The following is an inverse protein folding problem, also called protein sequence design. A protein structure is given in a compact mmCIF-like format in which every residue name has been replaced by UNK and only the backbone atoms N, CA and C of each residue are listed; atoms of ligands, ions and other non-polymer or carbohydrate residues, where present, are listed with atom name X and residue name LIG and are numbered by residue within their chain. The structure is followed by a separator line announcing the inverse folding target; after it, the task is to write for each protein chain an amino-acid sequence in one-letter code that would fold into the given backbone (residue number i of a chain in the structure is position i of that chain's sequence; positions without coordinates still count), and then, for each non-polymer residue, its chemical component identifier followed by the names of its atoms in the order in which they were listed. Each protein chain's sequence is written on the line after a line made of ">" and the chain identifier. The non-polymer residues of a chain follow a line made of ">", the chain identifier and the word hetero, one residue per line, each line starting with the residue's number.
data_IF_265430416229
#
_entry.id   IF_265430416229
#
_cell.length_a   1.000
_cell.length_b   1.000
_cell.length_c   1.000
_cell.angle_alpha   90.00
_cell.angle_beta   90.00
_cell.angle_gamma   90.00
#
_symmetry.space_group_name_H-M   'P 1'
#
loop_
_entity.id
_entity.type
_entity.pdbx_description
1 polymer ?
#
# COMPACT_ATOMS: atom_id res chain seq x y z
N UNK A 1 11.30 13.17 -13.00
CA UNK A 1 10.18 11.92 -13.01
C UNK A 1 9.04 12.49 -11.97
N UNK A 2 9.32 12.27 -10.67
CA UNK A 2 8.03 12.79 -9.66
C UNK A 2 7.28 14.03 -9.74
N UNK A 3 8.02 14.77 -10.98
CA UNK A 3 7.39 16.17 -11.36
C UNK A 3 6.19 16.25 -12.08
N UNK A 4 6.25 14.53 -12.78
CA UNK A 4 5.70 14.72 -14.01
C UNK A 4 4.23 14.05 -13.77
N UNK A 5 3.78 13.23 -12.29
CA UNK A 5 3.32 12.58 -11.20
C UNK A 5 2.27 13.76 -10.50
N UNK A 6 3.03 14.57 -9.95
CA UNK A 6 2.61 15.56 -9.18
C UNK A 6 2.07 15.36 -8.22
N UNK A 7 1.39 16.03 -7.31
CA UNK A 7 0.52 15.47 -6.29
C UNK A 7 -0.21 14.19 -5.88
N UNK A 8 0.05 13.53 -5.17
CA UNK A 8 -0.43 12.13 -5.26
C UNK A 8 -1.04 12.01 -3.69
N UNK A 9 -2.57 11.95 -3.64
CA UNK A 9 -3.34 11.64 -2.24
C UNK A 9 -3.21 10.20 -1.96
N UNK A 10 -3.62 9.72 -2.99
CA UNK A 10 -3.89 8.22 -2.83
C UNK A 10 -2.67 7.20 -3.81
N UNK A 11 -1.66 6.51 -3.13
CA UNK A 11 -0.82 5.85 -3.85
C UNK A 11 -1.13 4.04 -3.94
N UNK A 12 -1.77 3.71 -4.86
CA UNK A 12 -1.13 2.06 -4.41
C UNK A 12 -0.13 1.31 -4.94
N UNK A 13 0.09 0.89 -3.97
CA UNK A 13 1.89 0.37 -4.07
C UNK A 13 2.09 -1.42 -4.44
N UNK A 14 2.17 -2.00 -5.61
CA UNK A 14 2.60 -3.22 -6.04
C UNK A 14 4.05 -3.62 -5.18
N UNK A 15 3.91 -4.44 -4.31
CA UNK A 15 4.65 -5.01 -3.01
C UNK A 15 5.27 -6.34 -3.10
N UNK A 16 5.50 -7.00 -4.62
CA UNK A 16 5.76 -8.48 -4.87
C UNK A 16 7.12 -8.77 -4.14
N UNK A 17 7.95 -7.80 -4.35
CA UNK A 17 9.79 -8.50 -3.88
C UNK A 17 10.50 -8.97 -5.24
N UNK A 18 9.64 -9.77 -5.97
CA UNK A 18 9.90 -10.65 -6.71
C UNK A 18 9.65 -10.03 -8.32
N UNK A 19 8.49 -9.46 -8.34
CA UNK A 19 7.99 -9.12 -10.06
C UNK A 19 8.45 -7.50 -10.21
N UNK A 20 8.24 -7.04 -8.33
CA UNK A 20 8.59 -5.51 -8.40
C UNK A 20 9.11 -5.22 -7.24
N UNK A 21 8.77 -3.93 -6.97
CA UNK A 21 9.32 -3.42 -5.64
C UNK A 21 9.36 -4.21 -4.26
N UNK A 22 10.58 -4.72 -3.96
CA UNK A 22 10.37 -5.53 -2.12
C UNK A 22 9.68 -4.04 -1.29
N UNK A 23 9.48 -4.82 0.01
CA UNK A 23 9.10 -4.07 1.00
C UNK A 23 9.82 -2.34 1.16
N UNK A 24 11.10 -2.37 1.31
CA UNK A 24 12.19 -1.35 1.50
C UNK A 24 11.75 -0.48 -0.25
N UNK A 25 12.25 -1.29 -0.75
CA UNK A 25 12.24 -0.30 -2.23
C UNK A 25 10.35 0.50 -2.11
N UNK A 26 9.31 -0.10 -2.04
CA UNK A 26 8.06 0.23 -1.63
C UNK A 26 8.11 1.45 -0.81
N UNK A 27 8.91 1.50 0.35
CA UNK A 27 8.97 2.52 1.62
C UNK A 27 9.95 3.53 0.83
N UNK A 28 11.30 3.35 0.17
CA UNK A 28 11.72 4.31 -0.51
C UNK A 28 10.55 5.31 -1.28
N UNK A 29 9.73 4.49 -2.04
CA UNK A 29 8.50 5.59 -3.17
C UNK A 29 7.79 6.44 -2.01
N UNK A 30 7.48 6.16 -1.30
CA UNK A 30 5.92 6.27 -0.53
C UNK A 30 7.24 7.75 0.27
N UNK A 31 8.09 7.11 0.71
CA UNK A 31 9.15 8.72 1.03
C UNK A 31 9.43 9.67 0.37
N UNK A 32 9.24 9.35 -0.64
CA UNK A 32 9.46 10.27 -1.98
C UNK A 32 8.20 10.78 -2.40
N UNK A 33 7.70 10.29 -2.76
CA UNK A 33 5.74 10.53 -3.31
C UNK A 33 5.13 11.39 -2.08
N UNK A 34 5.01 11.53 -1.00
CA UNK A 34 4.57 11.48 0.20
C UNK A 34 2.64 11.59 -0.19
N UNK A 35 2.40 10.47 0.23
CA UNK A 35 0.64 10.82 -0.37
C UNK A 35 0.20 10.13 1.18
N UNK A 36 -1.32 10.52 1.39
CA UNK A 36 -1.75 10.83 2.14
C UNK A 36 -2.11 9.16 2.89
N UNK A 37 -2.40 8.36 1.81
CA UNK A 37 -2.51 7.04 1.55
C UNK A 37 -2.27 6.32 1.03
N UNK A 38 -1.55 4.81 1.18
CA UNK A 38 -1.16 4.06 1.05
C UNK A 38 -1.44 2.67 1.25
N UNK A 39 -2.00 2.31 -0.41
CA UNK A 39 -2.86 0.77 -0.69
C UNK A 39 -2.08 0.13 -0.93
N UNK A 40 -1.36 -1.54 -0.24
CA UNK A 40 -0.36 -2.14 -0.55
C UNK A 40 -1.15 -3.28 -1.60
N UNK A 41 -0.24 -3.95 -2.52
CA UNK A 41 -0.72 -4.48 -3.41
C UNK A 41 0.17 -5.29 -3.77
N UNK A 42 0.05 -6.50 -4.85
CA UNK A 42 0.68 -7.84 -5.22
C UNK A 42 1.37 -8.68 -4.62
N UNK A 43 0.70 -8.75 -3.40
CA UNK A 43 1.27 -9.46 -2.09
C UNK A 43 0.64 -10.95 -1.97
N UNK A 44 1.10 -11.75 -0.89
CA UNK A 44 0.61 -13.08 -1.65
C UNK A 44 -0.37 -12.89 -0.36
N UNK A 45 -1.65 -13.57 -0.46
CA UNK A 45 -3.01 -13.35 0.26
C UNK A 45 -3.31 -15.68 0.38
N UNK A 46 -4.33 -15.07 1.56
CA UNK A 46 -4.79 -17.05 1.56
C UNK A 46 -6.09 -17.42 0.58
N UNK A 47 -6.28 -16.49 -0.71
CA UNK A 47 -6.42 -16.82 -1.88
C UNK A 47 -5.42 -17.26 -3.17
N UNK A 48 -4.73 -16.73 -2.65
CA UNK A 48 -3.50 -16.84 -3.82
C UNK A 48 -2.60 -17.51 -3.01
N UNK A 49 -2.14 -18.82 -2.51
CA UNK A 49 -1.03 -19.73 -1.53
C UNK A 49 0.01 -19.45 -1.99
N UNK A 50 0.03 -20.16 -3.68
CA UNK A 50 1.08 -20.50 -4.91
C UNK A 50 1.86 -19.31 -5.21
N UNK A 51 0.99 -18.36 -5.22
CA UNK A 51 1.82 -16.84 -5.27
C UNK A 51 3.33 -16.72 -4.89
N UNK A 52 4.47 -16.69 -5.69
CA UNK A 52 5.57 -16.74 -5.25
C UNK A 52 6.36 -15.27 -4.99
N UNK A 53 5.52 -14.98 -3.69
CA UNK A 53 6.12 -13.77 -2.94
C UNK A 53 5.60 -13.71 -1.90
N UNK A 54 6.43 -12.04 -0.99
CA UNK A 54 5.88 -12.35 0.68
C UNK A 54 4.53 -12.09 0.62
N UNK A 55 3.56 -12.19 1.96
CA UNK A 55 2.48 -11.47 2.53
C UNK A 55 3.23 -10.01 2.64
N UNK A 56 1.65 -9.71 3.40
CA UNK A 56 1.98 -7.91 3.65
C UNK A 56 2.77 -7.55 5.15
N UNK A 57 3.13 -8.35 5.61
CA UNK A 57 3.76 -8.49 7.13
C UNK A 57 5.01 -7.73 6.86
N UNK A 58 6.07 -8.26 6.22
CA UNK A 58 6.98 -7.43 6.03
C UNK A 58 7.14 -6.00 5.78
N UNK A 59 6.02 -5.52 5.34
CA UNK A 59 5.92 -3.98 4.75
C UNK A 59 5.25 -3.38 6.00
N UNK A 60 4.70 -4.00 6.78
CA UNK A 60 3.64 -2.83 7.64
C UNK A 60 4.66 -3.33 8.60
N UNK A 61 5.69 -3.82 8.96
CA UNK A 61 6.67 -4.01 9.96
C UNK A 61 7.40 -2.77 10.63
N UNK A 62 7.09 -2.51 11.86
CA UNK A 62 7.43 -1.05 12.45
C UNK A 62 5.99 0.20 11.89
N UNK A 63 5.74 -0.17 11.21
CA UNK A 63 4.52 0.97 10.82
C UNK A 63 3.74 1.17 12.17
N UNK A 64 3.81 2.63 12.05
CA UNK A 64 2.75 3.05 12.91
C UNK A 64 1.51 3.22 13.17
N UNK A 65 1.05 3.98 11.22
CA UNK A 65 -0.29 4.84 11.39
C UNK A 65 -0.74 3.26 10.37
N UNK A 66 -1.15 2.14 10.31
CA UNK A 66 -1.83 1.04 9.79
C UNK A 66 -3.53 0.68 10.34
N UNK A 67 -3.80 1.06 8.63
CA UNK A 67 -5.43 0.67 8.76
C UNK A 67 -5.55 -1.11 8.43
N UNK A 68 -6.59 -1.88 8.95
CA UNK A 68 -6.72 -3.14 8.20
C UNK A 68 -8.35 -3.08 7.98
N UNK A 69 -8.76 -3.00 7.03
CA UNK A 69 -10.37 -2.96 6.56
C UNK A 69 -10.57 -4.24 6.09
N UNK A 70 -12.00 -4.57 6.53
CA UNK A 70 -12.57 -5.76 6.61
C UNK A 70 -13.56 -5.59 5.18
N UNK A 71 -12.95 -5.04 4.15
CA UNK A 71 -13.73 -5.16 2.81
C UNK A 71 -12.75 -4.54 1.87
N UNK A 72 -13.29 -5.58 0.91
CA UNK A 72 -12.36 -5.12 -0.60
C UNK A 72 -12.50 -3.73 -0.84
N UNK A 73 -13.50 -3.12 -0.71
CA UNK A 73 -13.30 -1.77 -1.65
C UNK A 73 -13.16 -0.34 -0.15
N UNK A 74 -12.50 0.52 -0.76
CA UNK A 74 -12.64 1.81 0.84
C UNK A 74 -13.14 3.03 -0.55
N UNK A 75 -13.43 3.72 -0.07
CA UNK A 75 -14.23 5.31 -0.29
C UNK A 75 -13.53 6.14 -0.17
N UNK A 76 -13.19 6.93 -0.40
CA UNK A 76 -12.40 8.20 0.12
C UNK A 76 -12.76 9.81 -0.51
N UNK A 77 -13.40 10.50 0.64
CA UNK A 77 -14.04 11.81 -0.18
C UNK A 77 -12.78 12.75 0.20
N UNK A 78 -12.87 13.76 -0.65
CA UNK A 78 -12.19 15.39 -0.27
C UNK A 78 -12.40 16.20 0.69
N UNK A 79 -10.97 16.77 1.52
CA UNK A 79 -11.52 17.06 2.46
C UNK A 79 -11.35 16.14 4.07
N UNK A 80 -11.47 14.73 3.96
CA UNK A 80 -11.35 13.41 4.71
C UNK A 80 -10.12 12.71 4.77
N UNK A 81 -9.22 12.91 4.00
CA UNK A 81 -7.66 11.90 3.81
C UNK A 81 -7.37 12.93 5.18
N UNK A 82 -5.83 11.19 5.70
CA UNK A 82 -5.62 11.62 6.61
C UNK A 82 -4.22 12.91 6.97
N UNK A 83 -4.23 13.44 7.68
CA UNK A 83 -2.88 14.35 7.94
C UNK A 83 -1.51 13.93 7.67
N UNK A 84 -1.37 12.59 7.96
CA UNK A 84 -0.03 11.98 7.84
C UNK A 84 -0.30 10.57 7.32
N UNK A 85 0.72 9.67 6.14
CA UNK A 85 0.20 8.82 5.55
C UNK A 85 -0.23 7.65 6.67
N UNK A 86 -1.54 7.50 6.25
CA UNK A 86 -1.99 6.13 6.68
C UNK A 86 -2.17 4.59 5.33
N UNK A 87 -1.53 3.78 5.91
CA UNK A 87 -1.53 2.70 5.57
C UNK A 87 -2.71 1.75 5.93
N UNK A 88 -3.69 1.72 4.48
CA UNK A 88 -4.87 1.64 4.08
C UNK A 88 -4.67 -0.39 3.63
N UNK A 89 -4.70 -1.56 4.15
CA UNK A 89 -4.85 -3.11 4.06
C UNK A 89 -6.33 -3.24 3.71
N UNK A 90 -6.46 -3.80 2.63
CA UNK A 90 -7.73 -4.31 2.38
C UNK A 90 -8.05 -5.84 2.28
N UNK A 91 -9.20 -6.06 2.65
CA UNK A 91 -9.13 -7.68 2.10
C UNK A 91 -9.85 -8.02 0.68
N UNK A 92 -9.47 -9.28 0.18
CA UNK A 92 -9.07 -9.81 -1.07
C UNK A 92 -10.52 -9.93 -1.19
N UNK A 93 -11.59 -9.38 -2.33
CA UNK A 93 -13.01 -9.82 -2.77
C UNK A 93 -12.57 -11.55 -2.76
N UNK A 94 -14.26 -11.62 -2.53
CA UNK A 94 -14.57 -13.49 -2.95
C UNK A 94 -14.24 -14.05 -3.78
#
# INVERSE_FOLDING_TARGET
>A
QLAAIGEVDILLTPMAGNFTLDPAGAHRVIDQVKPRVVIPMHYRTDKCPTFPVSDVEPFLAGKANVKRIDASEVEFKPGQLPAATEIVVLKHAL
#
